data_IF_418416804543
#
_entry.id   IF_418416804543
#
_cell.length_a   1.000
_cell.length_b   1.000
_cell.length_c   1.000
_cell.angle_alpha   90.00
_cell.angle_beta   90.00
_cell.angle_gamma   90.00
#
_symmetry.space_group_name_H-M   'P 1'
#
loop_
_entity.id
_entity.type
_entity.pdbx_description
1 polymer ?
#
# COMPACT_ATOMS: atom_id res chain seq x y z
N UNK A 1 14.97 7.58 -5.65
CA UNK A 1 13.82 7.82 -6.49
C UNK A 1 13.98 6.34 -7.56
N UNK A 2 15.18 6.69 -9.14
CA UNK A 2 15.02 5.46 -9.73
C UNK A 2 14.98 3.66 -9.29
N UNK A 3 15.65 3.47 -8.19
CA UNK A 3 15.53 2.26 -8.18
C UNK A 3 14.32 1.48 -7.60
N UNK A 4 13.55 3.13 -6.80
CA UNK A 4 12.20 2.33 -6.35
C UNK A 4 11.04 2.02 -7.76
N UNK A 5 11.57 3.15 -8.52
CA UNK A 5 10.80 3.01 -10.13
C UNK A 5 10.83 1.57 -10.95
N UNK A 6 12.40 1.37 -11.08
CA UNK A 6 12.89 -0.11 -11.33
C UNK A 6 12.12 -1.44 -10.61
N UNK A 7 11.56 -1.39 -9.51
CA UNK A 7 10.89 -2.15 -8.28
C UNK A 7 9.40 -1.78 -8.91
N UNK A 8 9.12 -0.90 -8.79
CA UNK A 8 7.51 -0.84 -9.29
C UNK A 8 7.27 -1.06 -10.61
N UNK A 9 8.36 -0.83 -11.35
CA UNK A 9 7.86 -1.38 -13.21
C UNK A 9 8.29 -3.35 -13.33
N UNK A 10 9.04 -3.87 -12.25
CA UNK A 10 9.31 -5.18 -12.23
C UNK A 10 7.57 -5.95 -10.78
N UNK A 11 7.26 -5.22 -10.56
CA UNK A 11 5.98 -5.05 -9.88
C UNK A 11 5.10 -5.45 -10.68
N UNK A 12 4.83 -4.59 -11.35
CA UNK A 12 3.00 -4.61 -12.63
C UNK A 12 3.30 -5.16 -13.62
N UNK A 13 4.61 -5.73 -14.29
CA UNK A 13 4.87 -6.76 -15.19
C UNK A 13 4.76 -8.11 -14.19
N UNK A 14 5.32 -8.24 -13.11
CA UNK A 14 4.76 -9.53 -12.68
C UNK A 14 3.48 -9.60 -12.25
N UNK A 15 2.87 -8.70 -11.32
CA UNK A 15 1.43 -8.91 -11.31
C UNK A 15 0.56 -9.27 -12.09
N UNK A 16 1.09 -8.45 -13.34
CA UNK A 16 0.05 -8.45 -14.74
C UNK A 16 0.34 -9.96 -15.40
N UNK A 17 1.57 -10.79 -15.53
CA UNK A 17 1.80 -11.84 -15.86
C UNK A 17 0.90 -12.87 -14.91
N UNK A 18 1.10 -12.87 -13.19
CA UNK A 18 0.65 -13.68 -12.52
C UNK A 18 -1.30 -13.57 -12.68
N UNK A 19 -1.65 -12.56 -13.00
CA UNK A 19 -3.06 -12.23 -13.31
C UNK A 19 -3.40 -13.20 -14.62
N UNK A 20 -2.69 -13.15 -15.80
CA UNK A 20 -2.54 -13.82 -16.78
C UNK A 20 -2.39 -15.16 -17.04
N UNK A 21 -1.49 -15.89 -15.89
CA UNK A 21 -1.59 -17.03 -15.58
C UNK A 21 -2.46 -17.98 -14.78
N UNK A 22 -2.76 -17.20 -13.81
CA UNK A 22 -4.45 -17.43 -12.72
C UNK A 22 -5.82 -17.46 -13.94
N UNK A 23 -5.46 -16.35 -14.96
CA UNK A 23 -6.71 -16.26 -16.56
C UNK A 23 -6.99 -17.34 -17.00
N UNK A 24 -5.78 -18.08 -17.55
CA UNK A 24 -5.41 -18.94 -17.96
C UNK A 24 -5.76 -20.47 -17.80
N UNK A 25 -5.35 -20.37 -16.45
CA UNK A 25 -6.18 -21.57 -15.20
C UNK A 25 -7.21 -21.93 -15.55
N UNK A 26 -8.32 -21.19 -15.49
CA UNK A 26 -9.89 -21.43 -15.47
C UNK A 26 -10.22 -22.03 -17.30
N UNK A 27 -9.29 -21.71 -18.01
CA UNK A 27 -9.70 -22.46 -19.85
C UNK A 27 -8.72 -23.91 -19.42
N UNK A 28 -7.80 -23.97 -19.29
CA UNK A 28 -7.30 -25.81 -18.83
C UNK A 28 -8.24 -26.20 -18.13
N UNK A 29 -8.43 -27.38 -19.11
CA UNK A 29 -9.42 -28.88 -18.37
C UNK A 29 -8.17 -29.88 -17.81
N UNK A 30 -7.06 -29.78 -17.97
CA UNK A 30 -6.43 -30.81 -17.93
C UNK A 30 -5.40 -30.74 -16.12
N UNK A 31 -5.72 -31.35 -15.26
CA UNK A 31 -5.40 -31.06 -13.93
C UNK A 31 -3.26 -31.11 -13.71
N UNK A 32 -2.95 -31.76 -15.00
CA UNK A 32 -1.21 -31.47 -14.95
C UNK A 32 -0.53 -30.11 -15.05
N UNK A 33 -1.49 -29.70 -16.19
CA UNK A 33 -1.04 -28.52 -16.58
C UNK A 33 -1.85 -27.54 -16.04
N UNK A 34 -2.85 -27.81 -15.01
CA UNK A 34 -3.20 -26.32 -14.31
C UNK A 34 -2.27 -26.81 -13.12
N UNK A 35 -1.39 -27.57 -12.36
CA UNK A 35 -0.87 -27.91 -11.54
C UNK A 35 0.97 -26.62 -11.93
N UNK A 36 1.29 -27.43 -13.40
CA UNK A 36 2.00 -26.00 -13.92
C UNK A 36 2.18 -24.83 -13.67
N UNK A 37 0.58 -24.45 -14.05
CA UNK A 37 0.26 -23.01 -13.82
C UNK A 37 0.11 -22.08 -12.56
N UNK A 38 0.17 -23.20 -11.74
CA UNK A 38 0.18 -22.93 -10.55
C UNK A 38 1.27 -23.07 -9.31
N UNK A 39 2.14 -23.32 -10.26
CA UNK A 39 3.69 -23.72 -9.83
C UNK A 39 4.46 -22.28 -10.15
N UNK A 40 4.27 -22.18 -11.29
CA UNK A 40 4.57 -20.71 -12.21
C UNK A 40 3.67 -19.42 -11.60
N UNK A 41 2.44 -19.16 -11.23
CA UNK A 41 2.06 -18.35 -10.34
C UNK A 41 2.28 -18.42 -9.06
N UNK A 42 2.57 -19.69 -8.28
CA UNK A 42 3.17 -19.09 -7.07
C UNK A 42 4.66 -18.68 -7.13
N UNK A 43 5.17 -19.09 -7.88
CA UNK A 43 7.21 -18.36 -8.40
C UNK A 43 6.54 -16.52 -8.56
N UNK A 44 5.73 -16.25 -9.43
CA UNK A 44 5.88 -14.81 -9.93
C UNK A 44 4.84 -14.17 -8.61
N UNK A 45 4.24 -14.78 -8.09
CA UNK A 45 3.75 -14.18 -6.67
C UNK A 45 3.96 -14.06 -5.55
N UNK A 46 5.98 -15.11 -5.56
CA UNK A 46 7.06 -14.92 -3.97
C UNK A 46 7.70 -13.82 -5.05
N UNK A 47 7.86 -13.20 -6.38
CA UNK A 47 8.08 -12.52 -6.82
C UNK A 47 7.95 -11.10 -6.39
N UNK A 48 6.65 -11.11 -6.80
CA UNK A 48 5.92 -9.61 -6.72
C UNK A 48 5.84 -9.15 -4.91
N UNK A 49 6.20 -10.60 -3.92
CA UNK A 49 6.08 -10.03 -2.83
C UNK A 49 7.89 -9.31 -2.82
N UNK A 50 9.10 -9.70 -3.04
CA UNK A 50 10.04 -9.79 -2.72
C UNK A 50 10.18 -7.82 -4.05
N UNK A 51 9.27 -7.67 -4.84
CA UNK A 51 8.99 -6.11 -5.33
C UNK A 51 8.96 -5.44 -4.12
N UNK A 52 7.86 -6.26 -3.56
CA UNK A 52 7.33 -4.84 -2.66
C UNK A 52 7.80 -4.90 -1.16
N UNK A 53 8.32 -5.92 -0.85
CA UNK A 53 9.75 -6.03 0.26
C UNK A 53 10.76 -5.11 0.04
N UNK A 54 11.48 -4.77 -1.43
CA UNK A 54 12.44 -3.76 -2.68
C UNK A 54 11.93 -2.21 -2.29
N UNK A 55 10.78 -2.28 -2.69
CA UNK A 55 10.14 -1.04 -2.60
C UNK A 55 9.92 -0.54 -0.92
N UNK A 56 9.50 -0.97 -0.06
CA UNK A 56 9.78 -0.85 1.27
C UNK A 56 10.53 -0.59 1.96
N UNK A 57 11.67 -1.01 1.56
CA UNK A 57 13.38 -0.76 1.68
C UNK A 57 13.65 0.68 1.29
N UNK A 58 13.62 0.72 -0.18
CA UNK A 58 13.81 1.99 -1.10
C UNK A 58 12.66 3.18 -0.17
N UNK A 59 11.55 2.73 -0.14
CA UNK A 59 10.69 4.11 0.40
C UNK A 59 11.14 3.96 2.14
N UNK A 60 11.42 3.66 2.68
CA UNK A 60 12.13 4.00 4.49
C UNK A 60 13.45 5.02 3.84
N UNK A 61 14.42 4.85 2.89
CA UNK A 61 15.71 5.30 2.94
C UNK A 61 15.13 6.75 1.90
N UNK A 62 14.35 6.85 1.22
CA UNK A 62 13.60 7.97 0.38
C UNK A 62 13.49 9.09 1.70
N UNK A 63 13.74 10.60 1.28
CA UNK A 63 13.64 11.78 1.71
C UNK A 63 12.41 11.69 2.36
N UNK A 64 12.33 12.35 3.44
CA UNK A 64 10.45 12.88 4.22
C UNK A 64 9.67 13.17 3.37
N UNK A 65 10.10 14.15 2.11
CA UNK A 65 9.29 14.68 1.41
C UNK A 65 8.59 13.74 -0.02
N UNK A 66 9.50 13.16 -0.29
CA UNK A 66 8.80 11.61 -1.11
C UNK A 66 8.33 10.85 -0.47
N UNK A 67 8.34 10.45 0.53
CA UNK A 67 7.66 9.49 1.30
C UNK A 67 6.54 9.46 0.99
N UNK A 68 5.89 10.77 1.25
CA UNK A 68 4.32 11.00 0.86
C UNK A 68 3.86 10.46 -0.21
N UNK A 69 4.29 10.74 -1.74
CA UNK A 69 4.20 10.83 -2.84
C UNK A 69 4.00 8.77 -2.82
N UNK A 70 5.22 7.92 -2.49
CA UNK A 70 5.23 6.55 -2.79
C UNK A 70 4.68 5.97 -1.73
N UNK A 71 4.12 6.38 -1.09
CA UNK A 71 2.98 6.40 0.29
C UNK A 71 2.00 5.28 -0.18
N UNK A 72 1.14 6.34 -0.93
CA UNK A 72 -0.03 5.74 -1.93
C UNK A 72 -0.02 4.61 -2.49
N UNK A 73 0.85 4.79 -3.70
CA UNK A 73 1.27 3.51 -4.53
C UNK A 73 1.67 2.48 -3.43
N UNK A 74 2.44 2.27 -2.72
CA UNK A 74 2.76 1.16 -1.79
C UNK A 74 1.75 0.43 -1.23
N UNK A 75 0.96 1.33 -0.75
CA UNK A 75 -0.35 0.33 0.03
C UNK A 75 -1.58 0.28 -1.52
N UNK A 76 -1.45 0.74 -2.13
CA UNK A 76 -2.22 -0.07 -3.91
C UNK A 76 -2.05 -1.42 -4.09
N UNK A 77 -0.12 -1.24 -4.09
CA UNK A 77 0.47 -2.27 -4.66
C UNK A 77 0.39 -3.32 -3.63
N UNK A 78 0.74 -3.53 -2.48
CA UNK A 78 0.29 -3.85 -1.12
C UNK A 78 -1.75 -4.67 -1.50
N UNK A 79 -1.93 -3.69 -1.41
CA UNK A 79 -3.47 -4.13 -1.73
C UNK A 79 -3.79 -5.62 -2.86
N UNK A 80 -3.10 -4.82 -4.34
CA UNK A 80 -2.94 -5.42 -5.25
C UNK A 80 -2.73 -7.23 -5.13
N UNK A 81 -1.50 -7.16 -4.43
CA UNK A 81 -1.20 -8.14 -4.11
C UNK A 81 -2.04 -9.06 -3.14
N UNK A 82 -2.46 -8.31 -2.22
CA UNK A 82 -3.34 -9.22 -1.21
C UNK A 82 -4.23 -9.81 -1.98
N UNK A 83 -4.78 -9.29 -2.89
CA UNK A 83 -6.55 -9.76 -4.10
C UNK A 83 -5.68 -10.81 -4.70
N UNK A 84 -4.37 -10.69 -5.15
CA UNK A 84 -4.03 -11.78 -6.32
C UNK A 84 -3.78 -12.85 -5.31
N UNK A 85 -3.30 -13.21 -4.04
CA UNK A 85 -2.58 -13.81 -3.47
C UNK A 85 -4.02 -14.46 -2.72
N UNK A 86 -5.26 -13.85 -2.20
CA UNK A 86 -6.70 -14.31 -2.13
C UNK A 86 -6.66 -15.31 -3.29
N UNK A 87 -7.10 -14.90 -4.46
CA UNK A 87 -7.52 -15.36 -6.09
C UNK A 87 -6.52 -17.04 -5.99
N UNK A 88 -5.17 -16.60 -6.19
CA UNK A 88 -4.38 -17.90 -6.09
C UNK A 88 -4.82 -18.78 -4.61
N UNK A 89 -5.24 -18.78 -3.58
CA UNK A 89 -5.09 -19.42 -2.46
C UNK A 89 -6.70 -20.17 -3.06
N UNK A 90 -7.82 -19.57 -3.30
CA UNK A 90 -9.16 -20.16 -3.79
C UNK A 90 -9.29 -21.27 -4.87
N UNK A 91 -7.87 -21.01 -5.93
CA UNK A 91 -7.33 -22.02 -7.03
C UNK A 91 -6.99 -22.59 -6.70
N UNK A 92 -6.25 -22.67 -5.38
CA UNK A 92 -5.13 -23.50 -4.77
C UNK A 92 -6.33 -24.87 -4.52
N UNK A 93 -7.42 -24.23 -3.67
CA UNK A 93 -8.82 -25.02 -3.22
C UNK A 93 -9.27 -25.75 -3.68
N UNK A 94 -9.89 -25.05 -5.17
CA UNK A 94 -10.33 -25.79 -6.00
C UNK A 94 -9.62 -26.97 -7.06
N UNK A 95 -8.00 -26.61 -7.03
CA UNK A 95 -7.81 -27.66 -7.91
C UNK A 95 -7.59 -28.93 -6.65
N UNK A 96 -7.26 -28.72 -5.75
CA UNK A 96 -7.43 -29.82 -3.64
C UNK A 96 -9.36 -30.17 -4.26
N UNK A 97 -9.83 -29.91 -4.31
CA UNK A 97 -11.19 -30.47 -4.49
C UNK A 97 -11.49 -31.24 -5.53
N UNK A 98 -10.99 -30.54 -6.70
CA UNK A 98 -11.19 -31.62 -7.82
C UNK A 98 -10.25 -33.03 -8.17
N UNK A 99 -9.22 -32.73 -7.42
CA UNK A 99 -8.50 -34.34 -7.12
C UNK A 99 -8.77 -34.78 -6.41
N UNK A 100 -9.40 -34.50 -5.16
CA UNK A 100 -10.28 -35.42 -4.10
C UNK A 100 -11.22 -35.98 -4.47
N UNK A 101 -12.42 -35.29 -5.46
CA UNK A 101 -13.27 -35.74 -5.95
C UNK A 101 -12.43 -36.81 -7.15
N UNK A 102 -11.52 -36.79 -8.25
CA UNK A 102 -11.23 -37.94 -9.18
C UNK A 102 -10.47 -39.34 -7.97
N UNK A 103 -9.93 -38.69 -6.69
CA UNK A 103 -9.17 -40.20 -6.02
C UNK A 103 -10.60 -40.90 -6.19
N UNK A 104 -11.93 -40.10 -5.32
CA UNK A 104 -13.06 -40.83 -4.47
C UNK A 104 -13.88 -41.30 -5.66
N UNK A 105 -13.66 -41.01 -7.01
CA UNK A 105 -14.49 -41.72 -8.12
C UNK A 105 -13.38 -42.96 -8.53
N UNK A 106 -11.97 -43.56 -8.19
CA UNK A 106 -10.96 -44.30 -8.46
C UNK A 106 -11.23 -45.02 -7.58
N UNK A 107 -11.63 -45.26 -5.96
CA UNK A 107 -11.62 -45.06 -5.24
C UNK A 107 -13.37 -45.75 -5.44
N UNK A 108 -14.36 -45.31 -5.56
CA UNK A 108 -15.32 -45.98 -5.65
C UNK A 108 -15.92 -46.81 -6.69
N UNK A 109 -15.10 -47.20 -7.64
CA UNK A 109 -14.48 -48.10 -8.42
C UNK A 109 -13.82 -49.51 -7.96
N UNK A 110 -13.26 -49.23 -6.88
CA UNK A 110 -12.54 -50.44 -6.40
C UNK A 110 -13.18 -50.71 -5.22
N UNK A 111 -13.64 -50.32 -4.49
CA UNK A 111 -14.80 -50.63 -3.23
C UNK A 111 -15.19 -51.89 -3.40
N UNK A 112 -15.20 -52.74 -4.48
CA UNK A 112 -15.55 -53.75 -4.48
C UNK A 112 -14.93 -54.84 -3.82
N UNK A 113 -13.90 -54.65 -2.89
CA UNK A 113 -13.14 -55.45 -2.09
C UNK A 113 -12.93 -54.90 -0.82
N UNK A 114 -13.88 -55.41 0.10
CA UNK A 114 -14.31 -54.60 1.50
C UNK A 114 -13.09 -55.25 2.40
N UNK A 115 -12.06 -56.01 2.60
CA UNK A 115 -10.90 -56.39 3.44
C UNK A 115 -9.92 -55.64 4.18
N UNK A 116 -9.73 -54.50 3.01
CA UNK A 116 -8.80 -53.76 2.68
C UNK A 116 -9.39 -51.90 3.47
N UNK A 117 -10.80 -52.21 2.98
CA UNK A 117 -11.01 -50.75 3.49
C UNK A 117 -11.11 -50.96 5.16
N UNK A 118 -10.77 -51.50 6.10
CA UNK A 118 -11.01 -51.31 7.49
C UNK A 118 -9.58 -50.87 7.69
N UNK A 119 -8.49 -51.37 7.15
CA UNK A 119 -7.27 -50.45 7.54
C UNK A 119 -6.89 -49.25 6.82
N UNK A 120 -7.29 -49.29 5.75
CA UNK A 120 -7.40 -47.70 4.86
C UNK A 120 -8.34 -47.16 5.15
N UNK A 121 -9.48 -47.00 6.26
CA UNK A 121 -10.07 -46.21 7.03
C UNK A 121 -9.94 -45.86 8.21
N UNK A 122 -9.03 -46.68 9.25
CA UNK A 122 -8.18 -46.08 10.01
C UNK A 122 -7.32 -45.10 9.45
N UNK A 123 -5.96 -45.39 8.46
CA UNK A 123 -5.17 -44.54 7.94
C UNK A 123 -5.87 -43.15 7.20
N UNK A 124 -6.90 -43.37 6.58
CA UNK A 124 -7.30 -42.11 6.33
C UNK A 124 -8.14 -40.96 7.64
N UNK A 125 -8.10 -41.35 8.80
CA UNK A 125 -8.58 -40.90 9.89
C UNK A 125 -7.69 -40.24 10.71
N UNK A 126 -6.28 -40.98 10.59
CA UNK A 126 -5.33 -40.66 11.42
C UNK A 126 -4.49 -39.37 10.62
N UNK A 127 -4.96 -39.66 9.15
CA UNK A 127 -4.76 -38.13 8.43
C UNK A 127 -5.11 -37.26 7.80
N UNK A 128 -6.33 -37.50 8.24
CA UNK A 128 -7.57 -36.40 8.60
C UNK A 128 -7.36 -35.97 10.14
N UNK A 129 -6.80 -36.59 11.21
CA UNK A 129 -6.73 -35.69 12.35
C UNK A 129 -5.08 -34.87 12.31
N UNK A 130 -4.24 -35.41 11.40
CA UNK A 130 -3.22 -34.81 11.23
C UNK A 130 -3.02 -33.29 10.45
N UNK A 131 -4.05 -33.31 9.41
CA UNK A 131 -4.84 -32.11 8.67
C UNK A 131 -5.37 -31.27 9.11
N UNK A 132 -6.28 -31.62 10.02
CA UNK A 132 -6.90 -31.12 10.72
C UNK A 132 -6.18 -30.01 12.27
N UNK A 133 -5.32 -30.97 12.82
CA UNK A 133 -4.53 -30.23 13.97
C UNK A 133 -3.58 -29.17 13.00
N UNK A 134 -2.81 -29.64 11.70
CA UNK A 134 -2.37 -28.56 10.83
C UNK A 134 -3.16 -26.85 10.61
N UNK A 135 -4.30 -27.24 10.13
CA UNK A 135 -5.25 -26.44 10.18
C UNK A 135 -5.75 -25.55 11.63
N UNK A 136 -5.95 -26.01 12.54
CA UNK A 136 -5.72 -25.25 14.01
C UNK A 136 -4.76 -24.72 14.48
N UNK A 137 -3.60 -24.88 13.96
CA UNK A 137 -2.60 -24.85 14.28
C UNK A 137 -2.06 -23.14 13.08
N UNK A 138 -2.37 -23.24 11.77
CA UNK A 138 -2.69 -22.41 11.24
C UNK A 138 -3.62 -21.23 11.35
N UNK A 139 -5.09 -21.93 11.73
CA UNK A 139 -5.77 -20.84 12.97
C UNK A 139 -5.73 -19.87 13.30
N UNK A 140 -4.56 -20.93 14.57
CA UNK A 140 -3.80 -19.92 15.60
C UNK A 140 -2.93 -19.45 15.42
N UNK A 141 -1.92 -19.50 14.18
CA UNK A 141 -1.09 -18.48 13.77
C UNK A 141 -1.82 -17.15 13.10
N UNK A 142 -2.88 -17.67 11.84
CA UNK A 142 -3.66 -16.83 11.70
C UNK A 142 -3.91 -15.66 12.59
N UNK A 143 -4.90 -16.13 13.50
CA UNK A 143 -5.57 -15.25 14.83
C UNK A 143 -4.50 -14.12 15.48
N UNK A 144 -3.17 -14.92 15.82
CA UNK A 144 -1.80 -14.20 16.58
C UNK A 144 -1.82 -13.32 15.33
N UNK A 145 -1.67 -13.03 13.88
CA UNK A 145 -0.95 -12.22 13.06
C UNK A 145 -2.64 -10.96 13.11
N UNK A 146 -4.27 -11.49 12.97
CA UNK A 146 -4.67 -10.58 13.14
C UNK A 146 -5.00 -9.93 14.65
N UNK A 147 -4.77 -9.94 15.43
CA UNK A 147 -4.01 -9.48 16.48
C UNK A 147 -3.53 -8.79 16.51
N UNK A 148 -2.27 -9.18 15.89
CA UNK A 148 -0.89 -8.14 15.57
C UNK A 148 -1.14 -6.82 14.84
N UNK A 149 -2.18 -7.01 13.33
CA UNK A 149 -2.42 -5.87 12.69
C UNK A 149 -3.41 -5.18 13.49
N UNK A 150 -4.32 -5.77 14.27
CA UNK A 150 -5.55 -4.38 15.14
C UNK A 150 -4.70 -3.85 16.33
N UNK A 151 -3.41 -4.47 16.38
CA UNK A 151 -2.62 -3.70 16.96
C UNK A 151 -1.95 -2.32 16.64
N UNK A 152 -1.45 -2.97 15.67
CA UNK A 152 -1.21 -1.54 14.50
C UNK A 152 -1.87 -0.77 14.21
N UNK A 153 -2.97 -1.13 13.75
CA UNK A 153 -4.27 -0.24 12.77
C UNK A 153 -4.66 0.91 14.29
N UNK A 154 -4.59 0.30 15.92
CA UNK A 154 -5.27 1.38 16.76
C UNK A 154 -4.16 1.63 17.29
N UNK A 155 -2.95 1.85 17.42
CA UNK A 155 -1.39 2.52 17.12
C UNK A 155 -1.38 3.68 16.53
N UNK A 156 -1.74 3.25 15.02
CA UNK A 156 -1.89 4.21 13.97
C UNK A 156 -2.90 4.98 13.95
N UNK A 157 -3.76 4.84 14.55
CA UNK A 157 -4.70 5.92 14.83
C UNK A 157 -4.63 6.85 15.95
N UNK A 158 -3.99 6.41 16.98
CA UNK A 158 -3.22 7.07 17.84
C UNK A 158 -2.25 8.62 17.11
N UNK A 159 -1.58 7.69 16.21
CA UNK A 159 -0.42 8.64 15.00
C UNK A 159 -1.19 9.73 13.88
N UNK A 160 -2.85 9.52 13.60
CA UNK A 160 -3.34 10.65 12.77
C UNK A 160 -4.38 11.44 13.93
N UNK A 161 -4.45 10.90 15.00
CA UNK A 161 -5.16 11.54 15.76
C UNK A 161 -3.84 13.05 16.71
N UNK A 162 -2.63 12.45 16.35
CA UNK A 162 -1.42 13.50 16.66
C UNK A 162 -1.39 14.16 15.56
N UNK A 163 -1.18 13.80 14.23
CA UNK A 163 -1.21 14.44 12.92
C UNK A 163 -2.10 15.37 12.47
N UNK A 164 -3.72 15.06 12.94
CA UNK A 164 -4.32 15.98 12.96
C UNK A 164 -4.09 17.16 13.87
N UNK A 165 -4.00 17.08 15.48
CA UNK A 165 -3.65 17.91 16.43
C UNK A 165 -2.65 18.80 15.51
N UNK A 166 -1.34 18.21 15.45
CA UNK A 166 -0.03 19.23 15.13
C UNK A 166 -0.83 19.66 13.65
N UNK A 167 -1.76 19.70 12.73
CA UNK A 167 -1.80 20.33 11.60
C UNK A 167 -2.60 21.59 11.76
N UNK A 168 -3.55 21.33 12.57
CA UNK A 168 -4.40 22.58 13.88
C UNK A 168 -3.58 23.53 14.22
N UNK A 169 -2.38 22.79 15.16
CA UNK A 169 -1.59 23.92 15.63
C UNK A 169 -0.72 24.41 14.75
N UNK A 170 -0.50 24.02 13.31
CA UNK A 170 0.51 24.63 12.53
C UNK A 170 -0.35 25.80 11.38
N UNK A 171 -1.34 25.63 11.53
CA UNK A 171 -2.73 26.40 10.61
C UNK A 171 -3.13 27.78 11.98
N UNK A 172 -3.09 27.19 12.71
CA UNK A 172 -3.30 28.66 13.91
C UNK A 172 -2.04 29.87 13.98
N UNK A 173 -0.76 28.54 13.74
CA UNK A 173 0.70 29.17 13.73
C UNK A 173 0.90 30.50 12.36
N UNK A 174 0.48 29.86 11.27
CA UNK A 174 0.16 30.39 9.75
C UNK A 174 -0.74 31.75 9.93
N UNK A 175 -1.69 31.17 10.64
CA UNK A 175 -2.90 32.41 10.49
C UNK A 175 -2.23 33.58 11.93
N UNK A 176 -1.73 33.25 12.73
CA UNK A 176 -0.72 34.27 13.52
C UNK A 176 0.15 34.81 12.61
N UNK A 177 1.07 33.80 11.71
CA UNK A 177 2.23 34.77 10.62
C UNK A 177 2.11 35.28 9.64
N UNK A 178 0.43 35.22 9.30
CA UNK A 178 -0.24 36.30 8.23
C UNK A 178 -0.61 37.46 8.63
N UNK A 179 -1.16 37.44 10.47
CA UNK A 179 -1.54 38.72 11.07
C UNK A 179 -0.22 39.42 10.93
N UNK A 180 0.76 39.18 11.23
CA UNK A 180 2.12 40.02 11.19
C UNK A 180 2.38 40.43 10.28
N UNK A 181 2.41 39.39 9.45
CA UNK A 181 3.23 39.41 7.89
C UNK A 181 1.81 41.16 7.69
N UNK A 182 0.99 41.08 7.25
CA UNK A 182 -0.28 41.77 6.78
C UNK A 182 0.36 43.12 7.89
N UNK A 183 0.59 43.08 9.06
CA UNK A 183 0.85 44.46 9.80
C UNK A 183 2.10 45.09 9.63
N UNK A 184 3.13 44.19 8.62
CA UNK A 184 4.33 44.36 8.44
C UNK A 184 4.25 45.26 7.16
N UNK A 185 3.39 44.73 6.04
CA UNK A 185 3.46 45.18 5.28
C UNK A 185 2.68 46.92 4.90
N UNK A 186 1.56 46.69 5.95
CA UNK A 186 1.16 48.03 5.68
C UNK A 186 1.87 48.96 6.50
N UNK A 187 2.74 48.76 7.07
CA UNK A 187 3.62 49.60 8.27
C UNK A 187 4.73 49.95 7.26
N UNK A 188 4.84 49.00 6.05
CA UNK A 188 5.99 49.27 4.85
C UNK A 188 5.40 50.60 3.68
N UNK A 189 4.09 49.84 3.59
CA UNK A 189 3.52 50.82 3.04
C UNK A 189 3.33 52.87 3.37
N UNK A 190 2.71 52.38 4.48
CA UNK A 190 3.16 53.70 5.10
C UNK A 190 3.85 54.72 4.54
N UNK A 191 5.43 53.95 5.86
CA UNK A 191 6.56 54.50 5.20
C UNK A 191 7.06 55.17 3.85
N UNK A 192 6.49 54.01 2.74
CA UNK A 192 6.97 54.66 1.49
C UNK A 192 5.76 55.94 1.26
N UNK A 193 4.52 55.66 1.88
CA UNK A 193 3.78 56.72 1.36
C UNK A 193 4.25 58.10 1.89
N UNK A 194 4.82 58.12 3.78
CA UNK A 194 5.44 59.12 3.94
C UNK A 194 6.38 59.57 3.80
N UNK A 195 7.41 58.87 2.86
CA UNK A 195 8.50 58.84 2.18
C UNK A 195 8.13 59.78 1.11
N UNK A 196 7.21 59.55 0.12
CA UNK A 196 7.05 60.31 -1.19
C UNK A 196 6.27 61.37 -0.96
N UNK A 197 5.96 61.58 0.31
CA UNK A 197 4.90 63.24 0.83
C UNK A 197 6.39 63.96 1.01
N UNK A 198 6.99 63.61 1.96
CA UNK A 198 8.47 64.40 2.12
C UNK A 198 9.02 64.71 0.34
N UNK A 199 9.40 63.94 -0.29
CA UNK A 199 10.01 64.54 -1.78
C UNK A 199 9.04 65.29 -2.13
N UNK A 200 8.08 64.97 -2.51
CA UNK A 200 7.13 65.88 -2.84
C UNK A 200 6.97 67.45 -2.10
N UNK A 201 7.27 67.69 -1.18
CA UNK A 201 7.22 69.00 -0.63
C UNK A 201 8.22 69.71 -0.57
N UNK A 202 9.87 68.89 -0.69
CA UNK A 202 11.00 69.04 -0.91
C UNK A 202 11.14 69.74 -2.19
N UNK A 203 10.45 69.48 -3.35
CA UNK A 203 10.13 69.98 -4.56
C UNK A 203 9.42 70.97 -4.70
N UNK A 204 8.42 70.93 -4.71
CA UNK A 204 7.25 72.00 -4.11
C UNK A 204 7.68 73.28 -3.72
N UNK A 205 8.60 73.29 -2.10
CA UNK A 205 9.23 73.93 -1.93
C UNK A 205 10.47 75.05 -2.84
N UNK A 206 11.62 73.84 -3.53
CA UNK A 206 12.75 74.20 -4.33
C UNK A 206 11.44 75.44 -5.43
N UNK A 207 10.18 74.56 -5.80
CA UNK A 207 9.69 75.53 -6.87
C UNK A 207 9.29 76.71 -6.59
N UNK A 208 8.39 77.01 -5.59
CA UNK A 208 8.39 78.42 -4.55
C UNK A 208 9.49 79.47 -4.83
N UNK A 209 10.44 78.82 -4.15
CA UNK A 209 11.71 79.77 -3.67
C UNK A 209 12.49 80.12 -5.52
N UNK A 210 12.09 79.44 -6.36
CA UNK A 210 12.64 79.41 -7.73
C UNK A 210 11.75 81.11 -8.46
N UNK A 211 10.42 80.55 -8.01
CA UNK A 211 9.42 81.44 -8.51
C UNK A 211 9.52 82.76 -8.09
N UNK A 212 9.92 82.68 -6.42
CA UNK A 212 10.32 84.18 -5.81
C UNK A 212 11.87 84.79 -6.21
N UNK A 213 12.46 83.86 -6.36
CA UNK A 213 13.93 84.81 -6.95
C UNK A 213 13.69 85.16 -7.97
N UNK A 214 13.66 84.16 -8.50
CA UNK A 214 13.12 85.11 -10.60
C UNK A 214 12.36 86.21 -10.81
N UNK A 215 11.48 86.30 -9.64
CA UNK A 215 10.82 87.44 -9.46
C UNK A 215 11.35 88.74 -9.31
#
# INVERSE_FOLDING_TARGET
ATEFEASKDHFEKNIDMAREAIGDMNLVSNIAEKKSFLQDSKKLLEECKKNIQQMEYYWQTLDPSEKGYYKGELTEFKHQYEGLKNDFNEYQEAIKRDQDDEESDELTKLQANTREKLLTGVGKLSDQHKQLDGIVKNGHETTEILRGANRNLVGQRGHIENAGRNNMVAQNELTRADRVVKKMRLREFCYKLILYLIIVGLFGGYIIVLIFKLK
#
